data_IF_300859393160
#
_entry.id   IF_300859393160
#
_cell.length_a   1.000
_cell.length_b   1.000
_cell.length_c   1.000
_cell.angle_alpha   90.00
_cell.angle_beta   90.00
_cell.angle_gamma   90.00
#
_symmetry.space_group_name_H-M   'P 1'
#
loop_
_entity.id
_entity.type
_entity.pdbx_description
1 polymer ?
#
# COMPACT_ATOMS: atom_id res chain seq x y z
N UNK A 1 3.37 30.66 25.56
CA UNK A 1 1.87 30.54 25.32
C UNK A 1 2.34 30.90 23.55
N UNK A 2 3.07 30.12 22.90
CA UNK A 2 3.74 30.58 21.38
C UNK A 2 2.83 29.66 20.71
N UNK A 3 1.68 30.47 19.71
CA UNK A 3 0.68 29.39 19.09
C UNK A 3 1.88 29.43 17.39
N UNK A 4 2.20 28.48 17.60
CA UNK A 4 2.84 28.13 16.02
C UNK A 4 2.14 28.22 15.42
N UNK A 5 1.80 29.21 14.38
CA UNK A 5 0.72 29.69 13.53
C UNK A 5 1.45 28.29 12.01
N UNK A 6 0.01 27.25 12.22
CA UNK A 6 -0.02 26.39 11.07
C UNK A 6 0.38 27.08 10.02
N UNK A 7 1.46 27.16 9.13
CA UNK A 7 1.51 27.81 7.55
C UNK A 7 0.68 27.19 6.78
N UNK A 8 -0.20 27.69 5.84
CA UNK A 8 -1.08 27.58 4.97
C UNK A 8 -0.44 26.39 3.93
N UNK A 9 1.11 26.38 4.26
CA UNK A 9 1.86 25.26 2.74
C UNK A 9 1.28 23.96 3.34
N UNK A 10 1.07 24.03 4.51
CA UNK A 10 0.93 22.52 5.43
C UNK A 10 -0.47 21.64 4.68
N UNK A 11 -1.39 22.20 4.60
CA UNK A 11 -2.48 21.89 3.84
C UNK A 11 -2.87 22.03 2.27
N UNK A 12 -1.59 22.02 1.38
CA UNK A 12 -2.38 21.93 0.10
C UNK A 12 -2.02 20.73 -0.69
N UNK A 13 -2.85 19.69 -0.84
CA UNK A 13 -3.16 18.59 -1.90
C UNK A 13 -2.15 18.89 -3.30
N UNK A 14 -1.14 18.18 -3.29
CA UNK A 14 0.14 18.44 -4.50
C UNK A 14 -0.78 17.98 -5.91
N UNK A 15 -0.57 19.29 -6.52
CA UNK A 15 -1.34 18.66 -7.87
C UNK A 15 -1.04 17.57 -8.60
N UNK A 16 -0.02 16.95 -8.68
CA UNK A 16 0.32 15.67 -8.60
C UNK A 16 -0.07 14.29 -8.14
N UNK A 17 -0.45 14.62 -6.71
CA UNK A 17 -1.64 13.73 -5.81
C UNK A 17 -3.16 13.70 -6.72
N UNK A 18 -3.46 15.04 -7.19
CA UNK A 18 -5.09 14.88 -8.08
C UNK A 18 -4.72 14.51 -9.11
N UNK A 19 -4.09 14.71 -9.58
CA UNK A 19 -3.53 14.19 -11.12
C UNK A 19 -3.77 12.39 -11.07
N UNK A 20 -3.18 11.81 -9.99
CA UNK A 20 -3.14 10.27 -10.10
C UNK A 20 -4.45 9.99 -9.30
N UNK A 21 -5.25 10.88 -8.97
CA UNK A 21 -6.73 10.23 -8.41
C UNK A 21 -7.70 10.27 -9.53
N UNK A 22 -7.51 11.87 -10.52
CA UNK A 22 -8.33 11.53 -11.57
C UNK A 22 -7.81 10.53 -13.16
N UNK A 23 -6.71 9.90 -12.89
CA UNK A 23 -6.27 9.03 -13.43
C UNK A 23 -7.30 7.69 -13.04
N UNK A 24 -7.22 7.36 -11.56
CA UNK A 24 -7.49 6.66 -10.78
C UNK A 24 -9.41 6.72 -11.15
N UNK A 25 -9.99 7.77 -11.18
CA UNK A 25 -11.07 7.93 -11.57
C UNK A 25 -11.82 7.98 -12.98
N UNK A 26 -10.85 8.55 -13.71
CA UNK A 26 -11.35 8.33 -15.39
C UNK A 26 -11.10 6.58 -15.61
N UNK A 27 -10.20 6.07 -15.55
CA UNK A 27 -9.65 4.56 -15.85
C UNK A 27 -10.65 3.62 -15.01
N UNK A 28 -11.19 3.60 -13.74
CA UNK A 28 -11.90 3.29 -13.04
C UNK A 28 -13.40 3.18 -13.39
N UNK A 29 -13.77 4.63 -14.52
CA UNK A 29 -14.66 4.60 -15.23
C UNK A 29 -14.66 3.37 -16.11
N UNK A 30 -13.63 3.98 -16.88
CA UNK A 30 -13.39 3.10 -18.20
C UNK A 30 -13.39 1.79 -17.93
N UNK A 31 -12.66 1.30 -17.15
CA UNK A 31 -13.25 -0.39 -16.39
C UNK A 31 -14.19 -0.56 -16.81
N UNK A 32 -15.62 0.62 -15.84
CA UNK A 32 -16.74 -0.10 -15.49
C UNK A 32 -17.74 0.09 -16.76
N UNK A 33 -17.50 1.48 -17.30
CA UNK A 33 -18.26 1.02 -18.91
C UNK A 33 -17.84 0.34 -20.02
N UNK A 34 -17.08 -0.35 -20.31
CA UNK A 34 -16.06 -1.07 -21.13
C UNK A 34 -15.54 0.06 -22.51
N UNK A 35 -15.41 1.27 -21.82
CA UNK A 35 -14.78 2.27 -23.12
C UNK A 35 -13.37 2.09 -23.13
N UNK A 36 -12.86 1.69 -22.89
CA UNK A 36 -11.16 1.12 -23.45
C UNK A 36 -11.26 0.30 -24.37
N UNK A 37 -10.94 0.17 -25.61
CA UNK A 37 -10.60 -0.97 -26.73
C UNK A 37 -9.76 -2.26 -26.15
N UNK A 38 -8.61 -1.55 -25.08
CA UNK A 38 -8.13 -2.83 -24.27
C UNK A 38 -8.44 -2.69 -23.03
N UNK A 39 -9.43 -3.35 -22.58
CA UNK A 39 -9.66 -3.54 -21.35
C UNK A 39 -8.25 -3.48 -20.10
N UNK A 40 -7.73 -4.35 -20.57
CA UNK A 40 -6.32 -4.28 -19.90
C UNK A 40 -5.48 -3.06 -19.42
N UNK A 41 -5.10 -2.27 -20.52
CA UNK A 41 -4.81 -1.16 -20.39
C UNK A 41 -5.48 -0.12 -19.34
N UNK A 42 -6.96 -0.13 -19.25
CA UNK A 42 -7.87 0.69 -18.71
C UNK A 42 -7.57 0.35 -16.67
N UNK A 43 -7.73 -1.62 -16.77
CA UNK A 43 -7.41 -2.10 -15.35
C UNK A 43 -5.95 -1.56 -15.41
N UNK A 44 -4.77 -1.97 -15.38
CA UNK A 44 -3.43 -1.54 -15.15
C UNK A 44 -3.08 -0.04 -14.54
N UNK A 45 -3.98 0.74 -15.76
CA UNK A 45 -3.78 2.51 -14.88
C UNK A 45 -4.60 2.47 -13.89
N UNK A 46 -5.99 1.72 -13.82
CA UNK A 46 -6.42 1.74 -12.79
C UNK A 46 -5.98 1.54 -11.60
N UNK A 47 -5.67 0.14 -11.15
CA UNK A 47 -4.73 -0.60 -10.49
C UNK A 47 -3.54 0.37 -9.55
N UNK A 48 -2.81 0.76 -10.62
CA UNK A 48 -1.42 0.97 -10.40
C UNK A 48 -1.44 3.26 -9.59
N UNK A 49 -2.58 3.31 -10.47
CA UNK A 49 -2.94 4.42 -9.82
C UNK A 49 -3.56 4.34 -8.53
N UNK A 50 -5.16 3.94 -7.75
CA UNK A 50 -5.21 3.35 -7.18
C UNK A 50 -4.49 3.08 -5.96
N UNK A 51 -3.28 2.13 -6.43
CA UNK A 51 -2.18 1.66 -5.78
C UNK A 51 -1.19 3.37 -5.05
N UNK A 52 -0.94 3.59 -5.97
CA UNK A 52 -0.20 4.53 -5.64
C UNK A 52 -0.83 5.81 -4.81
N UNK A 53 -2.14 6.10 -5.09
CA UNK A 53 -2.84 6.82 -4.16
C UNK A 53 -2.96 6.25 -2.47
N UNK A 54 -2.92 5.16 -2.41
CA UNK A 54 -2.87 4.35 -0.74
C UNK A 54 -1.45 4.45 -0.30
N UNK A 55 -0.52 4.35 -0.96
CA UNK A 55 0.67 4.67 -0.71
C UNK A 55 1.37 6.14 -0.33
N UNK A 56 0.16 7.45 -0.82
CA UNK A 56 0.07 8.37 -0.65
C UNK A 56 -0.32 8.41 0.86
N UNK A 57 -1.60 8.10 1.05
CA UNK A 57 -2.26 7.73 2.66
C UNK A 57 -1.88 7.57 3.38
N UNK A 58 -1.13 5.68 2.84
CA UNK A 58 0.39 5.66 4.33
C UNK A 58 1.29 6.39 4.85
N UNK A 59 2.04 6.72 3.98
CA UNK A 59 2.66 7.87 4.50
C UNK A 59 2.29 9.26 4.83
N UNK A 60 1.03 9.58 4.43
CA UNK A 60 0.49 10.44 4.89
C UNK A 60 0.05 10.55 5.85
N UNK A 61 -0.65 9.44 6.91
CA UNK A 61 -0.98 8.65 7.84
C UNK A 61 0.43 8.74 9.03
N UNK A 62 1.74 7.98 8.91
CA UNK A 62 2.50 8.50 9.73
C UNK A 62 2.81 9.85 9.85
N UNK A 63 2.60 10.54 8.93
CA UNK A 63 3.16 11.80 9.05
C UNK A 63 2.39 12.78 10.02
N UNK A 64 0.75 12.50 9.74
CA UNK A 64 0.15 13.24 10.58
C UNK A 64 -0.21 12.68 11.77
N UNK A 65 0.03 11.60 12.21
CA UNK A 65 0.19 10.89 13.01
C UNK A 65 1.22 11.12 14.10
N UNK A 66 2.54 11.42 13.77
CA UNK A 66 3.49 12.17 14.12
C UNK A 66 3.82 13.68 14.86
N UNK A 67 2.94 14.25 13.25
CA UNK A 67 2.40 15.87 13.76
C UNK A 67 1.49 15.98 15.35
N UNK A 68 0.65 15.08 15.28
CA UNK A 68 -0.51 15.20 16.53
C UNK A 68 0.40 14.43 17.49
N UNK A 69 1.20 13.84 17.57
CA UNK A 69 2.26 13.39 18.68
C UNK A 69 3.36 14.29 19.19
N UNK A 70 3.45 15.57 18.49
CA UNK A 70 4.46 16.69 19.02
C UNK A 70 5.56 16.84 17.93
N UNK A 71 5.53 15.90 17.10
CA UNK A 71 6.91 16.00 15.50
C UNK A 71 6.24 17.40 14.61
N UNK A 72 6.94 18.56 15.29
CA UNK A 72 6.93 19.59 14.03
C UNK A 72 8.04 19.25 13.13
N UNK A 73 8.49 18.78 13.40
CA UNK A 73 9.77 18.81 11.87
C UNK A 73 9.16 18.50 10.63
N UNK A 74 7.69 17.44 10.61
CA UNK A 74 7.42 16.93 9.45
C UNK A 74 6.72 17.68 8.65
N UNK A 75 6.40 19.14 9.50
CA UNK A 75 5.66 20.06 8.56
C UNK A 75 6.69 20.76 7.05
N UNK A 76 7.88 20.58 8.09
CA UNK A 76 8.86 21.32 7.16
C UNK A 76 9.57 20.19 5.83
N UNK A 77 9.04 19.00 5.95
CA UNK A 77 9.34 18.01 4.85
C UNK A 77 8.88 18.06 4.15
N UNK A 78 7.32 18.16 3.83
CA UNK A 78 6.57 18.40 2.94
C UNK A 78 5.76 17.10 2.52
N UNK A 79 5.64 16.11 3.31
CA UNK A 79 5.46 14.95 3.54
C UNK A 79 3.46 14.90 3.94
N UNK A 80 3.63 16.31 4.00
CA UNK A 80 2.20 16.32 4.85
C UNK A 80 1.12 16.60 3.20
N UNK A 81 1.64 16.80 2.16
CA UNK A 81 1.34 17.58 0.90
C UNK A 81 0.90 16.28 -0.01
N UNK A 82 0.97 15.49 0.59
CA UNK A 82 0.56 13.86 -0.38
C UNK A 82 1.17 13.78 -1.82
N UNK A 83 2.74 14.22 -1.54
CA UNK A 83 3.39 14.12 -3.29
C UNK A 83 4.17 12.60 -3.23
N UNK A 84 4.10 11.75 -3.98
CA UNK A 84 5.03 11.06 -4.53
C UNK A 84 6.10 11.48 -4.16
N UNK A 85 6.79 12.28 -4.90
CA UNK A 85 7.72 12.53 -5.48
C UNK A 85 8.89 13.34 -4.31
N UNK A 86 7.67 13.30 -3.41
CA UNK A 86 8.84 13.68 -1.92
C UNK A 86 9.14 12.60 -1.18
N UNK A 87 8.48 11.31 -1.40
CA UNK A 87 8.48 10.50 -0.45
C UNK A 87 10.52 9.84 -0.39
N UNK A 88 11.23 10.06 0.59
CA UNK A 88 12.51 9.68 0.26
C UNK A 88 13.00 8.28 -0.11
N UNK A 89 11.93 7.55 0.04
CA UNK A 89 11.65 6.03 -0.19
C UNK A 89 11.27 5.33 -1.39
N UNK A 90 10.45 6.48 -2.60
CA UNK A 90 9.29 6.02 -3.17
C UNK A 90 9.82 5.13 -4.10
N UNK A 91 11.39 5.22 -4.79
CA UNK A 91 11.79 4.22 -5.36
C UNK A 91 12.05 2.39 -4.83
N UNK A 92 12.59 2.63 -3.72
CA UNK A 92 12.78 0.84 -3.14
C UNK A 92 11.02 0.87 -2.76
N UNK A 93 10.43 1.83 -2.35
CA UNK A 93 9.18 1.22 -1.84
C UNK A 93 7.89 1.49 -2.70
N UNK A 94 7.52 1.44 -3.58
CA UNK A 94 6.95 2.03 -4.75
C UNK A 94 7.13 1.42 -6.04
N UNK A 95 8.52 1.89 -6.34
CA UNK A 95 9.00 1.10 -7.40
C UNK A 95 9.43 -0.46 -7.67
N UNK A 96 10.24 -0.73 -6.79
CA UNK A 96 10.01 -2.31 -6.84
C UNK A 96 9.17 -3.30 -6.59
N UNK A 97 8.07 -2.75 -5.77
CA UNK A 97 6.75 -3.79 -5.51
C UNK A 97 6.13 -3.75 -7.37
N UNK A 98 6.03 -2.88 -7.31
CA UNK A 98 4.85 -2.51 -8.69
C UNK A 98 6.34 -3.08 -10.18
N UNK A 99 7.47 -3.16 -10.01
CA UNK A 99 7.94 -3.80 -11.28
C UNK A 99 7.89 -5.34 -10.93
N UNK A 100 8.08 -5.89 -9.49
CA UNK A 100 8.19 -7.12 -9.97
C UNK A 100 6.45 -7.60 -10.42
N UNK A 101 5.59 -7.31 -9.70
CA UNK A 101 3.93 -7.43 -10.10
C UNK A 101 4.02 -7.43 -11.98
N UNK A 102 4.57 -6.22 -12.50
CA UNK A 102 5.32 -5.98 -13.76
C UNK A 102 5.87 -7.08 -14.46
N UNK A 103 6.92 -7.37 -13.99
CA UNK A 103 7.99 -8.23 -14.51
C UNK A 103 7.11 -10.11 -14.11
N UNK A 104 5.87 -10.31 -13.17
CA UNK A 104 5.11 -11.11 -13.09
C UNK A 104 5.52 -12.12 -12.01
N UNK A 105 6.04 -11.39 -11.06
CA UNK A 105 6.43 -11.97 -9.41
C UNK A 105 5.17 -11.00 -8.81
N UNK A 106 5.07 -11.68 -7.43
CA UNK A 106 4.93 -11.30 -6.58
C UNK A 106 4.56 -10.00 -5.94
N UNK A 107 3.48 -9.47 -6.14
CA UNK A 107 3.15 -8.00 -5.81
C UNK A 107 3.64 -8.32 -4.30
N UNK A 108 4.25 -6.84 -3.55
CA UNK A 108 4.72 -6.75 -2.06
C UNK A 108 4.63 -5.31 -1.84
N UNK A 109 4.74 -4.64 -0.95
CA UNK A 109 4.52 -3.14 -0.56
C UNK A 109 6.40 -2.88 -0.54
N UNK A 110 5.89 -1.47 -0.02
CA UNK A 110 6.99 -0.94 0.00
C UNK A 110 8.02 -0.45 1.20
N UNK A 111 9.27 -0.36 1.15
CA UNK A 111 10.00 0.17 2.65
C UNK A 111 10.10 1.42 3.42
N UNK A 112 10.09 1.26 4.02
CA UNK A 112 10.06 2.38 5.31
C UNK A 112 10.06 3.79 5.08
N UNK A 113 9.53 5.10 5.25
CA UNK A 113 9.92 6.44 5.73
C UNK A 113 10.58 6.42 6.96
N UNK A 114 11.88 6.76 6.74
CA UNK A 114 12.55 7.46 8.02
C UNK A 114 12.10 8.48 8.85
N UNK A 115 11.20 8.77 9.88
CA UNK A 115 10.94 9.76 11.05
C UNK A 115 11.81 9.73 11.70
N UNK A 116 12.17 11.04 12.33
CA UNK A 116 13.09 11.40 13.41
C UNK A 116 12.24 11.14 14.95
N UNK A 117 12.60 9.94 15.46
CA UNK A 117 11.86 8.97 16.38
C UNK A 117 12.67 9.91 17.64
N UNK A 118 13.69 11.26 17.69
CA UNK A 118 14.07 11.57 18.64
C UNK A 118 13.22 12.88 19.73
N UNK A 119 12.59 13.24 18.98
CA UNK A 119 11.84 14.13 19.32
C UNK A 119 10.34 14.05 20.20
N UNK A 120 10.00 12.74 20.35
CA UNK A 120 8.44 12.11 20.34
C UNK A 120 9.01 11.25 21.37
N UNK A 121 7.94 12.00 22.64
CA UNK A 121 8.25 11.55 23.79
C UNK A 121 6.88 10.71 24.31
N UNK A 122 7.16 9.27 24.69
CA UNK A 122 6.45 8.39 25.17
C UNK A 122 6.50 7.00 24.00
N UNK A 123 6.64 6.01 24.93
CA UNK A 123 6.57 4.16 23.72
C UNK A 123 5.59 4.43 23.28
N UNK A 124 4.20 4.65 23.44
CA UNK A 124 2.93 4.41 22.75
C UNK A 124 2.96 5.10 21.72
N UNK A 125 3.45 6.32 21.58
CA UNK A 125 3.33 7.29 20.36
C UNK A 125 4.46 6.78 19.45
N UNK A 126 5.50 6.44 19.28
CA UNK A 126 5.90 5.62 18.53
C UNK A 126 5.58 4.77 18.06
N UNK A 127 4.78 3.77 18.52
CA UNK A 127 4.07 2.11 17.97
C UNK A 127 3.11 2.71 17.28
N UNK A 128 1.99 3.92 17.73
CA UNK A 128 0.92 4.69 16.95
C UNK A 128 1.63 5.28 15.62
N UNK A 129 2.44 5.75 15.80
CA UNK A 129 3.09 6.37 14.84
C UNK A 129 3.78 5.49 13.65
N UNK A 130 3.88 4.21 13.80
CA UNK A 130 4.61 3.22 13.06
C UNK A 130 3.14 2.57 12.66
N UNK A 131 1.70 2.32 13.14
CA UNK A 131 1.09 1.29 12.65
C UNK A 131 0.11 2.42 12.16
N UNK A 132 0.06 3.68 12.10
CA UNK A 132 -0.44 4.60 11.17
C UNK A 132 -0.49 4.14 9.61
N UNK A 133 0.34 4.18 9.43
CA UNK A 133 0.37 3.66 7.79
C UNK A 133 -0.16 1.87 7.00
N UNK A 134 0.51 1.07 8.15
CA UNK A 134 -0.19 -0.24 8.06
C UNK A 134 -1.66 -0.43 8.07
N UNK A 135 -1.97 0.29 8.99
CA UNK A 135 -3.55 0.33 9.55
C UNK A 135 -4.38 1.08 8.41
N UNK A 136 -3.94 2.07 7.48
CA UNK A 136 -4.25 2.84 6.54
C UNK A 136 -4.30 2.00 5.55
N UNK A 137 -3.16 1.43 5.37
CA UNK A 137 -3.57 0.10 4.22
C UNK A 137 -4.79 -1.14 4.35
N UNK A 138 -4.66 -1.07 5.61
CA UNK A 138 -5.64 -2.44 6.05
C UNK A 138 -6.84 -1.76 5.95
N UNK A 139 -7.23 -0.28 6.22
CA UNK A 139 -8.19 0.66 5.91
C UNK A 139 -8.70 0.73 4.43
N UNK A 140 -7.68 0.73 3.98
CA UNK A 140 -8.08 0.83 2.39
C UNK A 140 -8.57 -0.40 1.66
N UNK A 141 -7.81 -1.61 2.00
CA UNK A 141 -7.97 -3.13 2.16
C UNK A 141 -9.63 -3.48 2.37
N UNK A 142 -9.93 -2.87 3.25
CA UNK A 142 -11.47 -3.29 3.59
C UNK A 142 -12.49 -2.47 3.03
N UNK A 143 -11.95 -1.04 2.41
CA UNK A 143 -12.71 -0.05 1.30
C UNK A 143 -13.15 -0.95 0.09
N UNK A 144 -11.56 -1.53 -0.62
CA UNK A 144 -12.07 -2.61 -1.38
C UNK A 144 -12.59 -3.79 -1.66
N UNK A 145 -12.38 -4.57 -0.43
CA UNK A 145 -13.29 -5.84 0.00
C UNK A 145 -15.11 -5.45 0.35
N UNK A 146 -15.07 -4.26 0.81
CA UNK A 146 -16.32 -3.98 0.88
C UNK A 146 -17.53 -4.26 -0.20
N UNK A 147 -16.87 -4.17 -0.86
CA UNK A 147 -18.54 -4.40 -2.03
C UNK A 147 -18.81 -6.04 -2.16
N UNK A 148 -17.54 -6.69 -2.29
CA UNK A 148 -18.02 -8.32 -2.49
C UNK A 148 -18.89 -9.02 -1.52
N UNK A 149 -18.64 -8.59 0.59
CA UNK A 149 -19.23 -9.09 1.68
C UNK A 149 -20.18 -8.20 1.95
N UNK A 150 -20.77 -7.21 1.24
CA UNK A 150 -21.59 -6.74 0.99
C UNK A 150 -23.13 -6.60 0.49
N UNK A 151 -22.92 -7.37 -0.98
CA UNK A 151 -23.18 -8.40 -1.76
C UNK A 151 -23.72 -7.18 -2.83
N UNK A 152 -22.55 -5.97 -2.60
CA UNK A 152 -22.96 -4.63 -3.47
C UNK A 152 -22.53 -4.73 -5.22
N UNK A 153 -21.91 -6.20 -5.41
CA UNK A 153 -21.44 -6.25 -6.90
C UNK A 153 -22.67 -6.79 -8.14
N UNK A 154 -24.23 -6.79 -7.37
CA UNK A 154 -24.81 -7.25 -8.48
C UNK A 154 -24.92 -6.02 -9.21
N UNK A 155 -24.83 -6.04 -10.90
CA UNK A 155 -25.07 -5.51 -12.09
C UNK A 155 -23.26 -4.87 -12.52
N UNK A 156 -22.54 -5.18 -11.40
CA UNK A 156 -21.02 -4.58 -11.66
C UNK A 156 -20.49 -5.24 -13.05
N UNK A 157 -19.61 -4.82 -13.88
CA UNK A 157 -19.27 -5.27 -15.12
C UNK A 157 -17.89 -6.25 -14.27
N UNK A 158 -18.01 -7.38 -14.83
CA UNK A 158 -16.71 -8.92 -14.44
C UNK A 158 -15.51 -8.15 -14.70
N UNK A 159 -15.03 -7.10 -15.80
CA UNK A 159 -13.79 -6.42 -15.70
C UNK A 159 -13.45 -5.43 -14.53
N UNK A 160 -14.19 -4.67 -14.23
CA UNK A 160 -14.40 -4.36 -12.85
C UNK A 160 -14.31 -4.73 -11.51
N UNK A 161 -14.95 -5.52 -11.55
CA UNK A 161 -14.63 -6.76 -10.24
C UNK A 161 -13.38 -7.53 -10.12
N UNK A 162 -13.08 -7.89 -10.99
CA UNK A 162 -11.43 -7.99 -11.63
C UNK A 162 -10.64 -7.59 -11.07
N UNK A 163 -10.84 -6.31 -11.34
CA UNK A 163 -9.83 -5.66 -11.46
C UNK A 163 -9.27 -4.57 -9.40
N UNK A 164 -10.72 -4.65 -9.45
CA UNK A 164 -10.99 -4.41 -7.32
C UNK A 164 -10.87 -5.67 -6.85
N UNK A 165 -10.69 -6.61 -7.25
CA UNK A 165 -10.56 -8.04 -6.58
C UNK A 165 -8.74 -8.09 -6.55
N UNK A 166 -8.38 -7.85 -7.82
CA UNK A 166 -6.65 -7.39 -7.55
C UNK A 166 -6.01 -6.33 -7.02
N UNK A 167 -6.60 -5.64 -7.03
CA UNK A 167 -6.30 -4.39 -5.69
C UNK A 167 -6.48 -4.33 -4.47
N UNK A 168 -7.91 -4.98 -4.01
CA UNK A 168 -7.65 -5.90 -2.88
C UNK A 168 -6.66 -7.02 -2.23
N UNK A 169 -6.40 -7.76 -3.09
CA UNK A 169 -4.83 -8.78 -3.15
C UNK A 169 -4.20 -7.73 -2.66
N UNK A 170 -3.33 -6.57 -3.54
CA UNK A 170 -2.22 -6.10 -3.24
C UNK A 170 -2.56 -5.01 -2.24
N UNK A 171 -3.89 -4.56 -1.84
CA UNK A 171 -3.84 -4.21 0.03
C UNK A 171 -3.33 -4.84 0.78
N UNK A 172 -4.28 -5.75 0.82
CA UNK A 172 -3.93 -6.81 1.88
C UNK A 172 -2.78 -7.38 2.04
N UNK A 173 -2.14 -7.44 0.90
CA UNK A 173 -0.66 -7.82 0.81
C UNK A 173 0.23 -6.65 1.25
N UNK A 174 -0.17 -5.98 1.11
CA UNK A 174 0.58 -4.63 2.01
C UNK A 174 0.54 -4.17 2.94
N UNK A 175 -0.59 -4.44 3.62
CA UNK A 175 -1.14 -4.45 4.79
C UNK A 175 -0.03 -5.02 5.87
N UNK A 176 -0.66 -6.95 5.31
CA UNK A 176 0.42 -8.25 6.21
C UNK A 176 1.48 -7.67 5.86
N UNK A 177 2.59 -7.38 5.26
CA UNK A 177 3.98 -6.93 5.00
C UNK A 177 4.50 -6.18 5.58
N UNK A 178 3.51 -4.92 5.99
CA UNK A 178 3.83 -4.16 6.48
C UNK A 178 3.50 -3.79 8.14
N UNK A 179 3.15 -5.16 8.47
CA UNK A 179 3.13 -5.33 9.83
C UNK A 179 3.90 -6.48 10.09
N UNK A 180 4.93 -6.82 9.52
CA UNK A 180 5.63 -7.79 9.65
C UNK A 180 6.63 -6.96 10.81
N UNK A 181 7.34 -7.96 11.58
CA UNK A 181 8.10 -7.11 12.58
C UNK A 181 9.40 -7.09 12.32
N UNK A 182 9.67 -7.34 10.95
CA UNK A 182 11.05 -7.06 10.49
C UNK A 182 12.05 -5.50 10.54
N UNK A 183 13.01 -5.73 10.86
CA UNK A 183 13.84 -4.11 11.08
C UNK A 183 13.53 -3.55 9.75
N UNK A 184 12.90 -2.51 9.84
CA UNK A 184 13.38 -1.12 8.64
C UNK A 184 11.89 -1.64 7.77
N UNK A 185 10.75 -2.68 8.16
CA UNK A 185 9.59 -2.50 8.10
C UNK A 185 8.80 -1.21 9.31
N UNK A 186 7.46 -1.21 8.78
CA UNK A 186 6.87 -0.18 10.14
C UNK A 186 6.39 -1.09 11.25
N UNK A 187 5.95 -2.30 11.14
CA UNK A 187 5.52 -3.04 11.84
C UNK A 187 6.75 -3.33 12.90
N UNK A 188 7.94 -3.94 13.07
CA UNK A 188 9.28 -3.50 13.80
C UNK A 188 9.51 -1.88 14.45
N UNK A 189 8.80 -1.33 14.23
CA UNK A 189 8.53 0.13 14.24
C UNK A 189 7.44 0.23 15.34
N UNK A 190 6.46 -0.19 15.50
CA UNK A 190 5.41 -0.93 16.10
C UNK A 190 6.34 -1.56 17.57
N UNK A 191 6.48 -2.33 17.44
CA UNK A 191 7.76 -2.90 18.57
C UNK A 191 8.90 -2.77 19.40
N UNK A 192 9.72 -1.33 18.09
CA UNK A 192 10.67 -1.18 18.53
C UNK A 192 10.89 -0.28 19.87
N UNK A 193 9.79 0.05 19.80
CA UNK A 193 9.56 0.90 21.36
C UNK A 193 9.53 0.70 23.15
N UNK A 194 9.64 -0.62 22.22
CA UNK A 194 8.88 -1.93 23.61
C UNK A 194 10.22 -2.77 23.87
N UNK A 195 11.43 -2.66 23.05
CA UNK A 195 12.37 -4.00 22.96
C UNK A 195 13.83 -2.71 23.69
N UNK A 196 14.69 -3.86 24.89
CA UNK A 196 15.16 -3.41 25.20
C UNK A 196 16.93 -2.61 24.12
N UNK A 197 17.48 -1.84 25.09
CA UNK A 197 18.03 -0.58 24.34
C UNK A 197 19.57 -1.67 23.27
N UNK A 198 20.07 -3.05 24.10
CA UNK A 198 20.71 -3.66 23.51
C UNK A 198 20.41 -4.54 22.20
N UNK A 199 18.85 -4.86 22.01
CA UNK A 199 18.31 -5.32 21.21
C UNK A 199 18.15 -4.01 20.18
N UNK A 200 17.66 -3.56 20.35
CA UNK A 200 17.63 -2.08 19.40
C UNK A 200 18.92 -1.73 18.47
N UNK A 201 20.11 -1.73 19.44
CA UNK A 201 21.60 -1.58 19.14
C UNK A 201 22.07 -2.61 18.00
N UNK A 202 21.74 -3.52 18.26
CA UNK A 202 21.91 -5.40 17.73
C UNK A 202 21.72 -4.80 16.59
N UNK A 203 20.22 -4.74 16.48
CA UNK A 203 19.28 -5.19 15.16
C UNK A 203 18.96 -3.48 13.70
N UNK A 204 19.44 -2.07 15.03
CA UNK A 204 19.99 -0.46 13.44
C UNK A 204 20.55 -1.30 12.50
N UNK A 205 21.60 -1.59 12.31
CA UNK A 205 22.73 -2.42 11.35
C UNK A 205 21.90 -2.71 10.48
N UNK A 206 20.65 -3.55 10.81
CA UNK A 206 20.25 -4.61 9.95
C UNK A 206 19.10 -4.13 9.14
N UNK A 207 18.46 -2.78 9.87
CA UNK A 207 17.02 -1.68 9.53
C UNK A 207 17.19 -1.72 7.94
N UNK A 208 18.60 -1.31 7.16
CA UNK A 208 18.27 -0.91 5.69
C UNK A 208 18.06 -2.08 4.84
N UNK A 209 18.34 -3.27 4.89
CA UNK A 209 18.74 -4.61 4.55
C UNK A 209 17.29 -5.64 4.89
N UNK A 210 16.65 -5.05 6.04
CA UNK A 210 14.69 -5.96 6.20
C UNK A 210 13.79 -6.27 5.50
N UNK A 211 14.05 -4.96 4.33
CA UNK A 211 13.09 -4.95 3.34
C UNK A 211 13.90 -6.56 2.23
N UNK A 212 15.14 -5.87 1.78
CA UNK A 212 15.87 -6.93 1.27
C UNK A 212 15.79 -8.55 1.49
N UNK A 213 15.89 -8.47 2.77
CA UNK A 213 15.89 -10.16 3.55
C UNK A 213 14.34 -10.43 3.16
N UNK A 214 13.34 -9.89 3.48
CA UNK A 214 11.45 -10.25 3.34
C UNK A 214 11.48 -10.60 1.97
N UNK A 215 11.93 -10.03 0.78
CA UNK A 215 12.60 -10.36 -0.16
C UNK A 215 12.98 -11.58 -0.75
N UNK A 216 14.34 -11.88 0.21
CA UNK A 216 15.10 -13.19 0.09
C UNK A 216 14.32 -14.12 0.39
N UNK A 217 13.29 -14.04 1.40
CA UNK A 217 12.92 -15.14 2.01
C UNK A 217 11.73 -15.38 1.38
N UNK A 218 10.99 -14.92 0.71
CA UNK A 218 9.50 -15.04 -0.48
C UNK A 218 10.18 -15.30 -1.56
N UNK A 219 11.44 -15.37 -1.91
CA UNK A 219 12.02 -16.03 -3.09
C UNK A 219 12.04 -17.71 -3.06
N UNK A 220 11.94 -18.00 -1.59
CA UNK A 220 11.47 -19.34 -1.32
C UNK A 220 10.57 -20.20 -1.80
N UNK A 221 10.19 -21.01 -2.66
CA UNK A 221 8.58 -21.17 -3.10
C UNK A 221 7.80 -21.66 -1.66
N UNK A 222 8.07 -22.53 -1.02
CA UNK A 222 7.18 -22.62 0.04
C UNK A 222 7.07 -21.75 1.36
N UNK A 223 7.99 -20.66 1.70
CA UNK A 223 7.47 -19.58 2.37
C UNK A 223 6.61 -18.80 1.23
N UNK A 224 6.68 -18.80 0.19
CA UNK A 224 5.89 -17.97 -0.89
C UNK A 224 4.50 -18.83 -1.16
N UNK A 225 4.28 -20.18 -1.00
CA UNK A 225 3.07 -20.28 -1.05
C UNK A 225 2.37 -20.27 0.52
N UNK A 226 2.84 -20.33 1.62
CA UNK A 226 2.25 -19.98 2.69
C UNK A 226 2.07 -18.42 2.87
N UNK A 227 2.54 -17.84 2.64
CA UNK A 227 2.19 -16.03 2.49
C UNK A 227 1.60 -16.43 1.83
N UNK A 228 0.98 -16.61 0.12
CA UNK A 228 -0.39 -15.88 -0.67
C UNK A 228 -1.40 -16.64 0.06
N UNK A 229 -1.52 -18.12 0.56
CA UNK A 229 -2.54 -18.70 1.18
C UNK A 229 -2.87 -18.25 2.97
N UNK A 230 -1.69 -16.96 3.04
CA UNK A 230 -2.67 -16.42 3.91
C UNK A 230 -3.11 -14.94 3.82
N UNK A 231 -2.64 -14.67 2.59
CA UNK A 231 -3.42 -13.64 2.17
C UNK A 231 -5.04 -14.16 1.26
N UNK A 232 -5.07 -15.13 0.52
CA UNK A 232 -5.76 -15.19 -0.03
C UNK A 232 -6.93 -16.06 1.12
N UNK A 233 -6.48 -16.96 2.53
CA UNK A 233 -7.31 -16.97 3.48
C UNK A 233 -7.99 -15.22 3.93
N UNK A 234 -7.58 -14.69 4.35
CA UNK A 234 -8.03 -13.46 4.69
C UNK A 234 -8.68 -12.81 3.96
N UNK A 235 -8.40 -12.79 1.90
CA UNK A 235 -9.38 -12.22 0.96
C UNK A 235 -10.43 -13.32 1.26
N UNK A 236 -10.53 -14.13 0.84
CA UNK A 236 -11.90 -15.26 0.85
C UNK A 236 -12.39 -15.04 2.06
N UNK A 237 -12.26 -14.97 3.62
CA UNK A 237 -13.00 -14.11 4.45
C UNK A 237 -13.70 -13.35 4.31
N UNK A 238 -13.42 -12.19 3.60
CA UNK A 238 -13.42 -10.75 2.94
C UNK A 238 -14.61 -11.12 1.82
N UNK A 239 -15.15 -12.07 1.28
CA UNK A 239 -15.72 -12.73 0.62
C UNK A 239 -15.42 -12.46 -1.31
N UNK A 240 -13.98 -12.26 -1.46
CA UNK A 240 -12.84 -12.02 -2.49
C UNK A 240 -12.55 -14.02 -3.13
N UNK A 241 -13.50 -13.77 -4.26
CA UNK A 241 -12.74 -15.29 -4.61
C UNK A 241 -11.48 -15.49 -5.10
N UNK A 242 -10.30 -16.54 -5.05
CA UNK A 242 -9.07 -16.46 -5.58
C UNK A 242 -9.22 -16.16 -7.04
N UNK A 243 -10.24 -16.76 -7.64
CA UNK A 243 -9.87 -16.61 -9.40
C UNK A 243 -10.33 -14.86 -9.73
N UNK A 244 -11.31 -14.49 -9.21
CA UNK A 244 -11.42 -12.38 -9.19
C UNK A 244 -10.31 -12.13 -9.38
N UNK A 245 -9.27 -12.20 -8.37
CA UNK A 245 -8.12 -11.71 -8.29
C UNK A 245 -6.94 -12.13 -9.17
N UNK A 246 -7.08 -13.52 -9.53
CA UNK A 246 -6.09 -13.64 -10.53
C UNK A 246 -6.45 -13.30 -11.96
N UNK A 247 -7.91 -13.39 -12.49
CA UNK A 247 -8.35 -12.42 -13.31
C UNK A 247 -7.81 -10.95 -13.47
N UNK A 248 -8.04 -10.58 -12.63
CA UNK A 248 -7.40 -9.15 -12.39
C UNK A 248 -6.26 -8.81 -12.52
N UNK A 249 -5.57 -10.03 -11.69
CA UNK A 249 -4.11 -9.62 -12.26
C UNK A 249 -3.47 -10.50 -14.20
N UNK A 250 -4.12 -10.64 -14.34
CA UNK A 250 -3.87 -11.24 -16.12
C UNK A 250 -4.41 -10.32 -16.63
N UNK A 251 -5.64 -9.40 -16.64
CA UNK A 251 -5.90 -8.27 -17.00
C UNK A 251 -4.78 -7.08 -16.60
N UNK A 252 -4.43 -6.59 -15.55
CA UNK A 252 -3.28 -6.30 -15.63
C UNK A 252 -2.04 -6.85 -15.78
N UNK A 253 -1.96 -7.41 -16.23
CA UNK A 253 -0.69 -7.92 -16.90
C UNK A 253 -0.60 -8.65 -18.65
N UNK A 254 -1.30 -7.23 -19.22
CA UNK A 254 -2.26 -7.41 -20.71
C UNK A 254 -1.77 -7.68 -21.90
N UNK A 255 0.26 -7.32 -21.95
CA UNK A 255 1.11 -7.64 -22.60
C UNK A 255 1.52 -8.78 -22.52
N UNK A 256 1.05 -9.79 -21.62
CA UNK A 256 1.40 -11.66 -21.46
C UNK A 256 0.06 -12.19 -22.26
N UNK A 257 -0.86 -11.62 -22.86
CA UNK A 257 -1.89 -12.25 -23.03
C UNK A 257 -3.02 -12.47 -21.75
N UNK A 258 -4.22 -12.23 -22.16
CA UNK A 258 -5.51 -12.47 -21.34
C UNK A 258 -6.09 -14.12 -21.06
N UNK A 259 -6.49 -14.70 -20.26
CA UNK A 259 -7.04 -15.96 -20.70
C UNK A 259 -8.74 -15.65 -21.39
N UNK A 260 -9.31 -16.06 -22.24
CA UNK A 260 -10.46 -16.08 -22.64
C UNK A 260 -11.41 -16.05 -21.35
N UNK A 261 -11.17 -16.90 -20.61
CA UNK A 261 -12.66 -17.07 -19.40
C UNK A 261 -12.74 -15.99 -18.51
N UNK A 262 -11.71 -15.41 -18.67
CA UNK A 262 -11.44 -13.97 -17.87
C UNK A 262 -12.33 -12.07 -18.48
N UNK A 263 -12.19 -12.56 -19.82
CA UNK A 263 -12.92 -11.17 -20.68
C UNK A 263 -14.50 -11.95 -21.25
N UNK A 264 -14.42 -13.20 -21.59
CA UNK A 264 -15.98 -13.80 -22.26
C UNK A 264 -17.23 -13.82 -21.20
N UNK A 265 -17.07 -12.88 -20.27
CA UNK A 265 -18.53 -12.93 -18.83
C UNK A 265 -19.28 -11.22 -19.28
#
# INVERSE_FOLDING_TARGET
MTTAASRHSDRRISPVFVGIVAVAAVTGWATWTGFAEQPGVAVFLFVTAAWIVSLCLHEYAHARTALHSGDISIGSKGYLTLNPLKYTHALLSIVLPVLFVIMGGIGLPGGAVFIERGRIRGRWKHSLISAAGPLTNALFAVVCTAPFWLGALDGVPPVFRYALAFLALLQVTAAILNFLPVPGLDGYGVIEPWLSYKVRRQVEPFAPFGLIAVFAVLWIPEVNGWFFDAVEAVLGGLGVEGFQADCGQWLYRFWQGTPEFCVAQ
#
